data_IF_725147186468
#
_entry.id   IF_725147186468
#
_cell.length_a   1.000
_cell.length_b   1.000
_cell.length_c   1.000
_cell.angle_alpha   90.00
_cell.angle_beta   90.00
_cell.angle_gamma   90.00
#
_symmetry.space_group_name_H-M   'P 1'
#
loop_
_entity.id
_entity.type
_entity.pdbx_description
1 polymer ?
#
# COMPACT_ATOMS: atom_id res chain seq x y z
N UNK A 1 -9.66 4.45 4.23
CA UNK A 1 -8.83 3.93 3.30
C UNK A 1 -8.46 2.80 2.55
N UNK A 2 -7.97 2.42 1.57
CA UNK A 2 -8.06 0.90 1.08
C UNK A 2 -6.32 1.23 0.41
N UNK A 3 -5.30 0.19 0.30
CA UNK A 3 -4.47 -0.02 -0.22
C UNK A 3 -4.42 -0.76 -1.28
N UNK A 4 -4.18 -0.97 -2.33
CA UNK A 4 -3.80 -1.14 -3.53
C UNK A 4 -2.56 -1.78 -4.40
N UNK A 5 -2.07 -3.03 -5.08
CA UNK A 5 -1.30 -3.33 -5.67
C UNK A 5 -1.32 -2.92 -7.05
N UNK A 6 -0.80 -1.96 -8.01
CA UNK A 6 -1.14 -2.22 -9.28
C UNK A 6 0.45 -3.02 -9.85
N UNK A 7 0.78 -3.91 -10.80
CA UNK A 7 1.54 -4.22 -11.87
C UNK A 7 1.88 -2.55 -12.52
N UNK A 8 3.02 -2.08 -12.60
CA UNK A 8 3.68 -1.89 -13.49
C UNK A 8 3.90 -2.03 -14.71
N UNK A 9 3.32 -2.17 -15.53
CA UNK A 9 3.33 -2.93 -16.97
C UNK A 9 4.92 -1.71 -17.83
N UNK A 10 6.04 -1.85 -17.25
CA UNK A 10 6.95 -1.00 -18.03
C UNK A 10 7.93 -2.23 -18.83
N UNK A 11 6.87 -2.20 -20.43
CA UNK A 11 7.96 -2.92 -21.34
C UNK A 11 8.29 -4.51 -20.94
N UNK A 12 7.43 -4.94 -19.94
CA UNK A 12 8.40 -6.04 -19.27
C UNK A 12 8.47 -7.11 -20.55
N UNK A 13 9.50 -7.70 -20.71
CA UNK A 13 9.78 -8.73 -21.98
C UNK A 13 9.69 -10.42 -21.13
N UNK A 14 9.83 -10.14 -19.71
CA UNK A 14 9.82 -11.20 -18.91
C UNK A 14 8.94 -11.40 -17.78
N UNK A 15 8.43 -11.90 -17.17
CA UNK A 15 7.21 -11.77 -15.86
C UNK A 15 8.03 -11.84 -14.66
N UNK A 16 9.20 -12.24 -14.71
CA UNK A 16 10.08 -12.42 -13.54
C UNK A 16 10.35 -10.93 -13.25
N UNK A 17 10.65 -9.94 -14.14
CA UNK A 17 10.61 -8.70 -14.21
C UNK A 17 10.04 -7.58 -14.15
N UNK A 18 8.74 -7.99 -13.42
CA UNK A 18 7.47 -7.44 -13.39
C UNK A 18 7.64 -6.76 -12.44
N UNK A 19 7.51 -5.39 -12.24
CA UNK A 19 7.10 -4.28 -11.43
C UNK A 19 6.03 -3.67 -10.34
N UNK A 20 5.93 -3.52 -9.77
CA UNK A 20 4.43 -3.12 -9.05
C UNK A 20 4.79 -1.80 -8.02
N UNK A 21 3.17 -1.10 -7.77
CA UNK A 21 3.62 0.29 -7.27
C UNK A 21 2.28 -0.12 -5.81
N UNK A 22 2.60 0.42 -5.32
CA UNK A 22 1.29 0.17 -4.26
C UNK A 22 0.72 1.62 -3.78
N UNK A 23 -0.40 1.85 -3.50
CA UNK A 23 -1.34 3.31 -3.69
C UNK A 23 -2.64 2.90 -2.86
N UNK A 24 -2.42 4.07 -2.12
CA UNK A 24 -3.30 4.37 -1.26
C UNK A 24 -4.73 5.17 -1.91
N UNK A 25 -5.85 4.10 -1.84
CA UNK A 25 -7.24 4.45 -2.84
C UNK A 25 -8.21 5.15 -1.70
N UNK A 26 -8.64 6.58 -2.25
CA UNK A 26 -9.62 7.30 -0.98
C UNK A 26 -10.96 7.80 -2.15
N UNK A 27 -11.62 8.29 -1.83
CA UNK A 27 -12.65 9.18 -2.46
C UNK A 27 -12.30 10.04 -3.39
N UNK A 28 -10.92 10.62 -3.26
CA UNK A 28 -10.58 11.84 -3.77
C UNK A 28 -9.16 10.69 -5.57
N UNK A 29 -9.86 9.57 -4.98
CA UNK A 29 -8.79 8.63 -6.35
C UNK A 29 -7.75 7.97 -5.77
N UNK A 30 -6.69 7.64 -6.40
CA UNK A 30 -5.49 7.05 -6.03
C UNK A 30 -4.30 7.77 -6.41
N UNK A 31 -3.33 7.88 -4.80
CA UNK A 31 -2.35 8.27 -4.85
C UNK A 31 -1.16 7.04 -4.78
N UNK A 32 0.12 7.17 -5.59
CA UNK A 32 1.14 6.30 -5.59
C UNK A 32 2.28 6.73 -3.92
N UNK A 33 2.06 5.23 -3.41
CA UNK A 33 3.04 5.65 -2.02
C UNK A 33 4.66 5.09 -2.34
N UNK A 34 4.43 3.79 -3.15
CA UNK A 34 5.54 2.93 -3.76
C UNK A 34 5.57 2.72 -4.78
N UNK A 35 6.88 2.78 -5.94
CA UNK A 35 6.81 1.96 -7.15
C UNK A 35 7.67 1.82 -7.51
N UNK A 36 7.93 1.02 -8.57
CA UNK A 36 8.78 0.09 -9.58
C UNK A 36 9.35 -0.85 -8.52
N UNK A 37 9.00 -1.49 -7.92
CA UNK A 37 9.96 -2.37 -7.32
C UNK A 37 8.87 -3.82 -6.82
N UNK A 38 10.24 -4.85 -6.82
CA UNK A 38 9.36 -6.37 -6.65
C UNK A 38 8.09 -6.10 -5.93
N UNK A 39 7.48 -7.67 -5.96
CA UNK A 39 6.48 -7.79 -5.55
C UNK A 39 7.01 -8.01 -3.63
N UNK A 40 8.00 -8.92 -3.56
CA UNK A 40 8.23 -8.37 -1.63
C UNK A 40 8.72 -7.35 -1.25
N UNK A 41 9.29 -6.29 -1.92
CA UNK A 41 9.31 -5.27 -1.57
C UNK A 41 8.13 -4.29 -1.41
N UNK A 42 7.36 -4.14 -2.08
CA UNK A 42 5.83 -3.33 -2.21
C UNK A 42 5.20 -4.13 -1.24
N UNK A 43 4.82 -5.85 -0.71
CA UNK A 43 4.91 -6.58 0.13
C UNK A 43 4.95 -6.07 1.60
N UNK A 44 6.30 -6.05 1.92
CA UNK A 44 6.95 -5.44 2.86
C UNK A 44 6.67 -3.93 3.16
N UNK A 45 6.54 -2.89 1.77
CA UNK A 45 6.13 -1.66 2.39
C UNK A 45 4.44 -1.65 3.14
N UNK A 46 3.69 -2.44 2.68
CA UNK A 46 2.28 -2.60 2.58
C UNK A 46 2.49 -2.69 4.14
N UNK A 47 3.03 -3.99 4.44
CA UNK A 47 3.16 -4.43 6.34
C UNK A 47 3.58 -3.10 7.12
N UNK A 48 4.85 -2.46 6.83
CA UNK A 48 4.80 -1.56 7.25
C UNK A 48 3.71 -0.22 7.34
N UNK A 49 3.30 -0.03 6.62
CA UNK A 49 2.39 0.80 6.77
C UNK A 49 1.35 0.52 7.69
N UNK A 50 0.69 -0.87 7.07
CA UNK A 50 -0.64 -1.03 7.77
C UNK A 50 0.31 -1.09 9.67
N UNK A 51 1.00 -1.29 9.74
CA UNK A 51 1.90 -0.81 11.34
C UNK A 51 1.14 0.10 11.89
N UNK A 52 1.78 1.12 11.42
CA UNK A 52 1.77 2.21 11.49
C UNK A 52 0.11 2.90 11.24
N UNK A 53 -0.08 2.36 10.70
CA UNK A 53 -2.09 2.91 10.78
C UNK A 53 -2.54 2.03 12.35
N UNK A 54 -2.34 0.96 12.39
CA UNK A 54 -2.80 0.59 13.38
C UNK A 54 -2.35 0.56 14.87
N UNK A 55 -0.99 1.80 14.62
CA UNK A 55 -0.69 2.30 15.97
C UNK A 55 -1.12 3.60 16.07
N UNK A 56 -1.87 4.37 14.86
CA UNK A 56 -2.47 5.81 14.89
C UNK A 56 -4.09 5.62 15.31
N UNK A 57 -4.86 4.69 15.12
CA UNK A 57 -5.96 4.83 15.51
C UNK A 57 -5.36 4.25 17.54
N UNK A 58 -5.55 5.70 18.10
CA UNK A 58 -5.89 5.00 19.60
C UNK A 58 -6.78 4.80 19.41
N UNK A 59 -7.18 3.66 20.73
CA UNK A 59 -8.39 3.21 21.58
C UNK A 59 -9.19 4.69 21.63
N UNK A 60 -10.41 4.70 20.93
CA UNK A 60 -11.73 5.48 21.29
C UNK A 60 -12.94 5.06 20.88
N UNK A 61 -13.07 4.82 22.17
CA UNK A 61 -14.67 5.15 22.72
C UNK A 61 -14.84 4.03 23.83
N UNK A 62 -13.91 4.36 25.36
CA UNK A 62 -15.09 4.06 26.45
C UNK A 62 -15.18 5.48 27.22
N UNK A 63 -16.13 5.78 26.87
CA UNK A 63 -17.26 7.22 27.02
C UNK A 63 -17.31 6.99 28.98
N UNK A 64 -17.65 7.96 29.20
CA UNK A 64 -17.55 8.08 30.74
C UNK A 64 -19.60 7.66 30.88
N UNK A 65 -19.70 6.96 31.76
CA UNK A 65 -21.20 7.04 32.65
C UNK A 65 -20.96 6.92 33.81
#
# INVERSE_FOLDING_TARGET
>A
MRYAIHPVWATTVRPEELRYGLYAVGPQGEQELVSSASLDVIETAREALLRVLQQREPQGWGGPA
#
